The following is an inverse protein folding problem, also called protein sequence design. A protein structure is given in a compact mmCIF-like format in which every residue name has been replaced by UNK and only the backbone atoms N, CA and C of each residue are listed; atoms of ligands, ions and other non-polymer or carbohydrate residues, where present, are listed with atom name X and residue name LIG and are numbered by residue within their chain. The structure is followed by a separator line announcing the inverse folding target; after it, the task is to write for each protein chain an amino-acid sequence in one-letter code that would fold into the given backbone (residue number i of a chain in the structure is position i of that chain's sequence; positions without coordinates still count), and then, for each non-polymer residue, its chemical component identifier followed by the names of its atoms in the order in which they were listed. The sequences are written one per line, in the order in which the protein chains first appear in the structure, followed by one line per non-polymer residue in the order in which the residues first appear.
data_IF_960154879338
#
_entry.id   IF_960154879338
#
_cell.length_a   1.000
_cell.length_b   1.000
_cell.length_c   1.000
_cell.angle_alpha   90.00
_cell.angle_beta   90.00
_cell.angle_gamma   90.00
#
_symmetry.space_group_name_H-M   'P 1'
#
loop_
_entity.id
_entity.type
_entity.pdbx_description
1 polymer ?
#
# COMPACT_ATOMS: atom_id res chain seq x y z
N UNK A 1 19.29 -13.03 3.81
CA UNK A 1 18.16 -12.45 4.44
C UNK A 1 18.01 -10.75 4.71
N UNK A 2 17.26 -10.43 3.85
CA UNK A 2 17.02 -8.51 3.60
C UNK A 2 16.27 -8.43 4.74
N UNK A 3 16.37 -8.22 5.76
CA UNK A 3 15.74 -7.45 6.91
C UNK A 3 15.12 -6.15 6.59
N UNK A 4 15.44 -5.28 5.59
CA UNK A 4 14.66 -3.84 5.35
C UNK A 4 13.30 -3.97 4.84
N UNK A 5 13.32 -5.54 4.33
CA UNK A 5 11.48 -5.43 3.28
C UNK A 5 10.59 -5.88 3.77
N UNK A 6 10.85 -5.87 5.87
CA UNK A 6 9.61 -6.50 6.86
C UNK A 6 9.71 -5.86 7.68
N UNK A 7 10.91 -4.51 7.87
CA UNK A 7 10.49 -4.15 8.49
C UNK A 7 9.00 -3.19 9.03
N UNK A 8 8.63 -2.92 7.29
CA UNK A 8 7.66 -1.51 7.49
C UNK A 8 6.40 -2.71 7.86
N UNK A 9 6.10 -4.17 7.87
CA UNK A 9 4.85 -4.90 7.98
C UNK A 9 4.79 -5.25 9.71
N UNK A 10 6.24 -5.41 9.55
CA UNK A 10 6.60 -5.63 11.51
C UNK A 10 6.05 -4.39 11.87
N UNK A 11 6.04 -3.34 11.67
CA UNK A 11 6.15 -1.95 12.44
C UNK A 11 4.54 -2.09 12.70
N UNK A 12 3.67 -2.44 11.34
CA UNK A 12 2.20 -1.89 11.29
C UNK A 12 1.82 -3.18 12.01
N UNK A 13 2.08 -4.61 12.63
CA UNK A 13 2.18 -5.49 13.18
C UNK A 13 2.13 -4.98 15.04
N UNK A 14 3.14 -4.25 15.00
CA UNK A 14 3.07 -3.83 16.62
C UNK A 14 1.83 -2.63 16.86
N UNK A 15 1.68 -1.71 15.99
CA UNK A 15 0.30 -0.40 15.68
C UNK A 15 -1.32 -1.89 15.96
N UNK A 16 -1.09 -3.17 15.32
CA UNK A 16 -2.26 -3.55 15.72
C UNK A 16 -2.29 -5.15 16.91
N UNK A 17 -0.74 -5.22 17.39
CA UNK A 17 -0.73 -6.13 18.09
C UNK A 17 -0.71 -5.48 19.76
N UNK A 18 -1.33 -4.53 19.91
CA UNK A 18 -1.68 -4.24 21.21
C UNK A 18 -2.43 -5.06 22.01
N UNK A 19 -2.57 -6.24 22.56
CA UNK A 19 -3.07 -7.35 23.12
C UNK A 19 -3.25 -6.89 24.53
N UNK A 20 -4.79 -7.02 25.03
CA UNK A 20 -5.63 -6.23 26.18
C UNK A 20 -5.72 -5.03 26.45
N UNK A 21 -6.75 -4.01 25.70
CA UNK A 21 -8.03 -3.67 25.53
C UNK A 21 -8.30 -3.39 24.45
N UNK A 22 -9.35 -3.77 24.40
CA UNK A 22 -10.34 -3.20 23.01
C UNK A 22 -9.76 -3.54 21.13
N UNK A 23 -10.43 -4.09 20.82
CA UNK A 23 -9.96 -4.19 19.15
C UNK A 23 -9.18 -2.02 18.71
N UNK A 24 -8.32 -1.96 19.19
CA UNK A 24 -7.54 -0.89 19.03
C UNK A 24 -7.60 -0.66 17.28
N UNK A 25 -8.78 0.11 16.79
CA UNK A 25 -9.21 0.68 15.43
C UNK A 25 -7.81 1.25 14.79
N UNK A 26 -6.88 0.52 14.16
CA UNK A 26 -6.03 1.29 13.32
C UNK A 26 -6.64 2.37 12.79
N UNK A 27 -5.27 3.45 13.79
CA UNK A 27 -5.44 4.72 13.28
C UNK A 27 -5.33 4.96 11.83
N UNK A 28 -6.04 6.77 11.56
CA UNK A 28 -6.39 7.07 9.78
C UNK A 28 -5.16 6.64 9.36
N UNK A 29 -4.04 7.32 10.24
CA UNK A 29 -2.58 6.88 9.25
C UNK A 29 -2.29 6.24 9.32
N UNK A 30 -2.34 4.85 9.78
CA UNK A 30 -1.91 3.46 10.19
C UNK A 30 -2.54 2.94 9.11
N UNK A 31 -3.90 2.91 8.52
CA UNK A 31 -4.56 2.72 7.00
C UNK A 31 -4.19 3.47 5.93
N UNK A 32 -3.66 4.57 6.30
CA UNK A 32 -2.91 5.15 4.93
C UNK A 32 -1.75 5.08 4.40
N UNK A 33 -0.72 5.01 5.51
CA UNK A 33 0.32 4.39 5.47
C UNK A 33 0.39 3.28 4.42
N UNK A 34 -0.41 2.29 4.85
CA UNK A 34 -0.93 0.91 4.21
C UNK A 34 -1.15 0.99 3.11
N UNK A 35 -2.10 1.53 2.75
CA UNK A 35 -2.47 1.70 1.29
C UNK A 35 -1.54 2.75 0.32
N UNK A 36 -0.40 3.46 0.78
CA UNK A 36 0.62 4.30 0.05
C UNK A 36 1.40 3.01 0.17
N UNK A 37 1.91 2.06 0.79
CA UNK A 37 2.88 0.80 0.59
C UNK A 37 2.39 0.13 -0.52
N UNK A 38 1.02 -0.14 -0.40
CA UNK A 38 0.29 -1.49 -1.22
C UNK A 38 0.50 -0.50 -2.93
N UNK A 39 0.12 1.05 -2.95
CA UNK A 39 0.25 2.00 -3.87
C UNK A 39 1.91 1.81 -4.97
N UNK A 40 2.80 1.82 -3.81
CA UNK A 40 4.29 1.59 -4.46
C UNK A 40 4.47 0.41 -4.89
N UNK A 41 4.04 -0.98 -3.70
CA UNK A 41 4.43 -1.85 -4.79
C UNK A 41 3.61 -2.60 -5.81
N UNK A 42 2.28 -1.92 -6.20
CA UNK A 42 1.21 -2.16 -7.30
C UNK A 42 2.12 -1.43 -8.36
N UNK A 43 2.19 0.27 -8.33
CA UNK A 43 3.34 0.75 -9.52
C UNK A 43 4.82 -0.04 -9.96
N UNK A 44 5.18 -0.77 -8.87
CA UNK A 44 6.45 -1.06 -8.81
C UNK A 44 6.37 -2.51 -10.11
N UNK A 45 5.19 -3.26 -9.40
CA UNK A 45 5.01 -4.48 -10.58
C UNK A 45 4.10 -4.24 -11.42
N UNK A 46 3.94 -3.08 -11.84
CA UNK A 46 2.96 -2.37 -12.67
C UNK A 46 4.17 -1.73 -13.99
N UNK A 47 5.08 -1.26 -13.72
CA UNK A 47 6.21 -0.63 -14.32
C UNK A 47 6.65 -2.23 -14.76
N UNK A 48 7.28 -2.90 -13.96
CA UNK A 48 8.19 -4.47 -13.69
C UNK A 48 7.23 -5.08 -15.26
N UNK A 49 5.96 -5.05 -15.70
CA UNK A 49 5.27 -5.80 -16.72
C UNK A 49 4.82 -6.71 -15.91
N UNK A 50 4.05 -6.76 -14.60
CA UNK A 50 3.30 -7.58 -14.36
C UNK A 50 2.00 -7.42 -14.44
N UNK A 51 1.23 -8.74 -14.76
CA UNK A 51 -0.68 -8.17 -14.45
C UNK A 51 -1.04 -7.74 -13.20
N UNK A 52 -2.35 -7.63 -12.82
CA UNK A 52 -3.17 -6.96 -12.28
C UNK A 52 -2.86 -8.53 -11.34
N UNK A 53 -3.02 -9.81 -11.07
CA UNK A 53 -3.47 -10.70 -10.83
C UNK A 53 -2.42 -11.04 -9.53
N UNK A 54 -0.98 -11.26 -10.37
CA UNK A 54 0.10 -11.40 -10.06
C UNK A 54 0.79 -9.99 -8.95
N UNK A 55 -0.10 -9.06 -9.21
CA UNK A 55 0.24 -7.42 -8.59
C UNK A 55 -0.28 -7.89 -6.92
N UNK A 56 -2.14 -8.35 -7.09
CA UNK A 56 -3.15 -8.61 -6.02
C UNK A 56 -2.31 -9.64 -5.48
N UNK A 57 -1.51 -10.85 -5.74
CA UNK A 57 -0.92 -11.93 -5.49
C UNK A 57 0.05 -11.52 -4.37
N UNK A 58 1.10 -10.61 -4.81
CA UNK A 58 2.61 -10.60 -4.24
C UNK A 58 1.64 -9.21 -2.95
N UNK A 59 0.80 -8.77 -3.43
CA UNK A 59 0.58 -7.50 -2.26
C UNK A 59 0.02 -8.53 -1.09
N UNK A 60 -0.80 -9.51 -1.76
CA UNK A 60 -1.44 -10.31 -0.57
C UNK A 60 -0.79 -11.16 0.21
N UNK A 61 0.32 -11.61 -0.17
CA UNK A 61 1.98 -11.97 0.72
C UNK A 61 2.31 -11.19 1.79
N UNK A 62 2.35 -10.01 1.01
CA UNK A 62 3.09 -9.06 2.24
C UNK A 62 2.46 -8.27 2.63
N UNK A 63 1.09 -7.92 2.84
CA UNK A 63 0.45 -7.46 3.95
C UNK A 63 -0.72 -7.62 4.61
N UNK A 64 -0.97 -9.15 4.33
CA UNK A 64 -2.08 -10.03 4.85
C UNK A 64 -1.28 -10.01 6.36
N UNK A 65 -0.03 -10.23 6.43
CA UNK A 65 0.12 -10.45 7.88
C UNK A 65 0.01 -9.68 8.78
N UNK A 66 -0.64 -8.43 8.29
CA UNK A 66 -1.09 -7.48 9.42
C UNK A 66 -2.54 -7.70 10.11
N UNK A 67 -3.07 -8.38 9.37
CA UNK A 67 -4.34 -8.71 9.46
C UNK A 67 -4.42 -9.68 10.35
N UNK A 68 -5.21 -9.37 11.81
CA UNK A 68 -5.11 -10.07 13.07
C UNK A 68 -7.09 -10.47 13.36
N UNK A 69 -7.68 -10.19 12.15
CA UNK A 69 -8.82 -11.20 12.08
C UNK A 69 -9.86 -10.69 10.87
N UNK A 70 -10.76 -11.19 10.65
CA UNK A 70 -11.72 -11.63 9.25
C UNK A 70 -11.90 -9.91 9.52
N UNK A 71 -12.09 -9.07 10.51
CA UNK A 71 -12.43 -7.45 9.87
C UNK A 71 -11.44 -6.95 8.90
N UNK A 72 -10.24 -7.16 9.78
CA UNK A 72 -8.47 -6.48 9.20
C UNK A 72 -8.34 -7.26 7.68
N UNK A 73 -8.75 -7.88 7.75
CA UNK A 73 -8.41 -9.42 6.46
C UNK A 73 -9.03 -8.74 5.63
N UNK A 74 -10.70 -8.79 5.82
CA UNK A 74 -11.77 -8.20 4.73
C UNK A 74 -11.54 -6.24 4.04
N UNK A 75 -11.07 -6.02 5.20
CA UNK A 75 -10.32 -4.53 5.17
C UNK A 75 -9.01 -4.64 4.10
N UNK A 76 -8.04 -5.54 4.39
CA UNK A 76 -6.44 -5.57 3.84
C UNK A 76 -7.39 -6.10 2.03
N UNK A 77 -7.63 -7.40 2.29
CA UNK A 77 -8.55 -7.41 0.76
C UNK A 77 -8.67 -6.80 -0.07
N UNK A 78 -9.42 -5.84 0.20
CA UNK A 78 -10.40 -4.50 -0.49
C UNK A 78 -9.88 -3.44 -0.61
N UNK A 79 -8.56 -3.04 0.18
CA UNK A 79 -7.67 -2.12 -0.09
C UNK A 79 -6.74 -2.86 -1.35
N UNK A 80 -6.31 -3.75 -1.02
CA UNK A 80 -5.70 -4.23 -2.82
C UNK A 80 -6.06 -4.51 -3.76
N UNK A 81 -7.35 -5.15 -4.12
CA UNK A 81 -7.98 -4.43 -5.21
C UNK A 81 -8.37 -3.59 -5.36
N UNK A 82 -8.66 -2.40 -4.17
CA UNK A 82 -8.49 -0.91 -5.00
C UNK A 82 -7.45 -0.22 -5.41
N UNK A 83 -6.66 -0.53 -4.68
CA UNK A 83 -5.02 -0.36 -5.28
C UNK A 83 -4.72 -0.57 -6.51
N UNK A 84 -4.89 -1.77 -6.46
CA UNK A 84 -4.76 -2.66 -7.33
C UNK A 84 -5.17 -2.28 -9.22
N UNK A 85 -6.23 -2.11 -8.92
CA UNK A 85 -7.11 -1.53 -10.00
C UNK A 85 -6.74 0.21 -10.32
N UNK A 86 -6.69 0.46 -9.04
CA UNK A 86 -6.24 2.34 -9.19
C UNK A 86 -5.10 2.71 -10.00
N UNK A 87 -4.10 1.78 -9.62
CA UNK A 87 -2.95 1.73 -10.32
C UNK A 87 -2.78 1.10 -12.13
N UNK A 88 -3.73 0.03 -12.36
CA UNK A 88 -3.85 -0.60 -13.49
C UNK A 88 -4.41 -0.05 -14.32
N UNK A 89 -5.47 1.17 -14.03
CA UNK A 89 -5.76 1.80 -15.09
C UNK A 89 -5.01 2.28 -15.41
N UNK A 90 -3.97 2.86 -15.37
CA UNK A 90 -2.77 3.69 -15.86
C UNK A 90 -2.63 3.59 -17.14
N UNK A 91 -2.87 4.12 -18.57
CA UNK A 91 -2.45 3.85 -19.30
C UNK A 91 -1.03 3.62 -19.85
N UNK A 92 -1.01 2.66 -20.28
CA UNK A 92 0.02 1.82 -20.92
C UNK A 92 1.09 3.14 -21.15
N UNK A 93 1.06 3.76 -22.39
CA UNK A 93 1.55 5.00 -22.62
C UNK A 93 2.89 5.79 -21.99
N UNK A 94 1.61 5.84 -20.80
CA UNK A 94 2.29 7.29 -19.80
C UNK A 94 3.59 6.15 -18.83
N UNK A 95 3.38 4.81 -18.90
CA UNK A 95 4.05 3.77 -17.93
C UNK A 95 5.49 3.78 -19.28
N UNK A 96 5.08 3.73 -20.64
CA UNK A 96 6.36 3.69 -21.19
C UNK A 96 7.09 4.43 -21.62
N UNK A 97 6.82 5.77 -21.03
CA UNK A 97 7.62 6.85 -20.48
C UNK A 97 8.40 7.09 -19.51
N UNK A 98 8.32 5.94 -18.80
CA UNK A 98 9.08 5.88 -17.39
C UNK A 98 10.64 5.20 -17.76
N UNK A 99 11.81 5.70 -17.40
CA UNK A 99 13.22 5.14 -17.29
C UNK A 99 13.33 4.06 -16.64
N UNK A 100 13.79 2.79 -16.98
CA UNK A 100 13.98 1.82 -16.09
C UNK A 100 14.63 1.94 -14.87
N UNK A 101 15.66 2.93 -15.09
CA UNK A 101 16.49 3.53 -13.90
C UNK A 101 15.41 4.51 -12.67
N UNK A 102 14.36 4.38 -13.29
CA UNK A 102 13.71 5.63 -12.61
C UNK A 102 12.06 4.95 -12.06
N UNK A 103 12.22 3.56 -11.98
CA UNK A 103 11.06 2.83 -11.73
C UNK A 103 10.87 2.78 -9.65
N UNK A 104 11.87 2.88 -9.30
CA UNK A 104 11.62 2.80 -7.66
C UNK A 104 11.31 4.56 -7.49
N UNK A 105 11.71 5.37 -8.20
CA UNK A 105 11.15 6.88 -7.68
C UNK A 105 10.10 6.91 -8.07
N UNK A 106 9.23 6.34 -9.35
CA UNK A 106 8.11 6.25 -9.44
C UNK A 106 6.85 5.39 -8.53
N UNK A 107 7.48 4.15 -8.60
CA UNK A 107 6.91 3.79 -7.41
C UNK A 107 6.54 4.29 -5.96
N UNK A 108 7.54 5.08 -5.41
CA UNK A 108 7.45 5.53 -3.84
C UNK A 108 6.65 6.74 -4.16
N UNK A 109 6.94 7.35 -5.19
CA UNK A 109 5.86 8.87 -5.08
C UNK A 109 4.00 8.46 -5.76
N UNK A 110 4.27 7.19 -6.49
CA UNK A 110 2.83 6.62 -6.12
C UNK A 110 2.24 6.54 -5.23
N UNK A 111 3.29 5.49 -4.30
CA UNK A 111 2.77 5.30 -2.95
C UNK A 111 2.74 6.80 -1.95
N UNK A 112 3.57 7.57 -1.98
CA UNK A 112 3.03 9.31 -1.46
C UNK A 112 1.78 9.41 -2.27
N UNK A 113 1.99 9.66 -3.12
CA UNK A 113 0.25 10.19 -3.67
C UNK A 113 -1.01 9.40 -3.25
N UNK A 114 -1.24 7.95 -3.06
CA UNK A 114 -2.07 7.58 -2.62
C UNK A 114 -2.19 7.85 -0.89
N UNK A 115 -0.71 7.78 -0.28
CA UNK A 115 -1.49 7.92 1.05
C UNK A 115 -1.74 9.40 1.37
N UNK A 116 -1.04 10.38 0.83
CA UNK A 116 -2.09 11.87 0.93
C UNK A 116 -3.10 11.65 0.58
N UNK A 117 -3.84 11.55 -0.46
CA UNK A 117 -5.08 11.07 -1.40
C UNK A 117 -6.54 10.25 0.09
N UNK A 118 -5.69 9.57 0.91
CA UNK A 118 -6.12 8.40 1.70
C UNK A 118 -6.43 9.17 3.03
N UNK A 119 -5.50 9.99 2.97
CA UNK A 119 -5.26 10.87 4.41
C UNK A 119 -6.30 12.34 4.22
N UNK A 120 -6.20 12.79 3.00
CA UNK A 120 -7.33 14.10 2.34
C UNK A 120 -8.62 13.13 2.56
N UNK A 121 -8.88 12.10 2.01
CA UNK A 121 -10.12 11.44 1.76
C UNK A 121 -10.77 11.12 3.74
N UNK A 122 -9.76 10.85 4.45
CA UNK A 122 -10.14 10.18 5.57
C UNK A 122 -10.31 11.64 6.80
N UNK A 123 -9.75 12.77 6.77
CA UNK A 123 -9.47 13.99 7.39
C UNK A 123 -10.30 15.17 7.18
N UNK A 124 -10.19 15.16 5.55
CA UNK A 124 -10.58 16.31 4.99
C UNK A 124 -9.61 17.34 5.28
N UNK A 125 -8.21 17.19 5.09
CA UNK A 125 -7.27 18.34 4.82
C UNK A 125 -6.35 17.32 4.42
N UNK A 126 -5.60 18.80 3.60
CA UNK A 126 -4.18 18.03 2.71
C UNK A 126 -3.36 17.37 3.89
N UNK A 127 -2.31 16.41 3.62
CA UNK A 127 -1.41 15.51 4.39
C UNK A 127 -0.31 16.51 3.67
N UNK A 128 -0.31 17.29 4.71
CA UNK A 128 1.28 18.15 4.77
C UNK A 128 2.71 17.43 3.93
N UNK A 129 2.68 18.25 2.93
CA UNK A 129 3.68 17.44 2.54
C UNK A 129 5.13 17.79 3.23
N UNK A 130 5.88 17.59 4.58
CA UNK A 130 7.35 17.75 4.60
C UNK A 130 8.33 17.27 3.54
#
# INVERSE_FOLDING_TARGET
MNTSKYAAAILFAAAFSAASAEPREASVQDRCILTGLMAQTAMGERLAGTDIGQAMEKMTERYMVVAQNDATRAFVERQIARVARGIYRLPQSALNAVPKSDYAIFARDAGKAEYQLCMETLTGKPAKAE
#
